data_IF_240673637018
#
_entry.id   IF_240673637018
#
_cell.length_a   1.000
_cell.length_b   1.000
_cell.length_c   1.000
_cell.angle_alpha   90.00
_cell.angle_beta   90.00
_cell.angle_gamma   90.00
#
_symmetry.space_group_name_H-M   'P 1'
#
loop_
_entity.id
_entity.type
_entity.pdbx_description
1 polymer ?
#
# COMPACT_ATOMS: atom_id res chain seq x y z
N UNK A 1 -7.50 26.35 5.95
CA UNK A 1 -7.94 25.39 6.46
C UNK A 1 -6.66 23.70 6.46
N UNK A 2 -6.57 23.27 7.15
CA UNK A 2 -5.68 22.76 7.18
C UNK A 2 -5.99 20.75 7.09
N UNK A 3 -5.14 20.25 6.38
CA UNK A 3 -5.51 19.41 5.23
C UNK A 3 -4.44 18.31 6.11
N UNK A 4 -4.38 17.85 7.73
CA UNK A 4 -3.70 17.34 8.14
C UNK A 4 -4.05 16.09 8.05
N UNK A 5 -3.19 15.34 7.44
CA UNK A 5 -3.09 14.22 6.84
C UNK A 5 -3.69 13.77 8.35
N UNK A 6 -5.01 12.51 7.54
CA UNK A 6 -5.76 11.58 8.43
C UNK A 6 -4.47 10.69 8.99
N UNK A 7 -4.70 9.86 10.08
CA UNK A 7 -3.51 8.91 10.58
C UNK A 7 -4.35 7.73 10.03
N UNK A 8 -3.08 7.43 9.70
CA UNK A 8 -3.56 5.65 8.78
C UNK A 8 -4.11 5.08 9.58
N UNK A 9 -4.94 4.12 8.85
CA UNK A 9 -5.45 2.89 10.03
C UNK A 9 -4.65 1.93 10.12
N UNK A 10 -4.76 0.84 11.10
CA UNK A 10 -4.09 -0.06 11.12
C UNK A 10 -4.58 -0.94 9.94
N UNK A 11 -5.71 -0.90 9.05
CA UNK A 11 -5.98 -1.43 8.15
C UNK A 11 -4.51 -0.89 6.69
N UNK A 12 -4.71 0.33 6.54
CA UNK A 12 -3.55 0.79 5.90
C UNK A 12 -1.90 0.76 6.08
N UNK A 13 -1.75 0.90 7.46
CA UNK A 13 -0.70 0.56 7.72
C UNK A 13 -0.29 -1.16 7.23
N UNK A 14 -1.14 -1.74 7.63
CA UNK A 14 -1.03 -3.47 6.85
C UNK A 14 -0.59 -3.66 5.60
N UNK A 15 -1.32 -2.93 4.77
CA UNK A 15 -0.95 -2.90 3.39
C UNK A 15 0.30 -2.51 2.95
N UNK A 16 0.84 -1.42 3.80
CA UNK A 16 1.87 -0.39 3.70
C UNK A 16 2.93 -1.25 3.89
N UNK A 17 2.81 -1.97 4.87
CA UNK A 17 3.94 -2.90 5.22
C UNK A 17 4.03 -4.29 4.15
N UNK A 18 2.97 -4.97 3.65
CA UNK A 18 3.16 -6.03 3.08
C UNK A 18 3.22 -5.21 1.27
N UNK A 19 2.92 -4.06 0.85
CA UNK A 19 3.80 -3.63 -0.10
C UNK A 19 5.53 -3.17 -0.03
N UNK A 20 5.56 -3.30 0.95
CA UNK A 20 7.06 -2.77 1.18
C UNK A 20 7.97 -3.97 1.62
N UNK A 21 7.29 -5.35 1.54
CA UNK A 21 7.87 -6.55 1.07
C UNK A 21 7.79 -7.35 0.23
N UNK A 22 6.42 -6.72 -0.29
CA UNK A 22 6.13 -7.36 -1.96
C UNK A 22 7.01 -6.38 -3.07
N UNK A 23 7.68 -5.07 -2.71
CA UNK A 23 7.91 -4.46 -3.50
C UNK A 23 9.48 -4.51 -3.79
N UNK A 24 10.08 -5.15 -2.94
CA UNK A 24 11.64 -5.90 -2.84
C UNK A 24 11.66 -6.03 -4.09
N UNK A 25 11.06 -6.58 -5.11
CA UNK A 25 11.11 -7.14 -6.17
C UNK A 25 10.88 -5.79 -7.17
N UNK A 26 11.64 -6.12 -8.54
CA UNK A 26 11.20 -4.50 -9.69
C UNK A 26 10.12 -5.15 -9.89
N UNK A 27 9.38 -6.05 -9.62
CA UNK A 27 7.53 -6.40 -10.60
C UNK A 27 6.54 -5.58 -9.80
N UNK A 28 7.33 -5.20 -8.52
CA UNK A 28 6.09 -4.69 -7.67
C UNK A 28 4.91 -6.22 -7.40
N UNK A 29 3.55 -5.27 -6.30
CA UNK A 29 3.12 -6.14 -5.65
C UNK A 29 1.67 -6.33 -6.94
N UNK A 30 1.51 -7.65 -6.58
CA UNK A 30 0.01 -8.01 -7.54
C UNK A 30 -1.29 -7.71 -6.41
N UNK A 31 -2.11 -7.11 -6.73
CA UNK A 31 -3.49 -7.37 -6.29
C UNK A 31 -3.82 -9.03 -5.02
N UNK A 32 -3.48 -9.72 -5.96
CA UNK A 32 -3.56 -11.17 -5.65
C UNK A 32 -2.79 -11.32 -4.84
N UNK A 33 -1.61 -10.99 -4.71
CA UNK A 33 -0.82 -11.53 -3.53
C UNK A 33 -1.07 -11.08 -2.23
N UNK A 34 -1.37 -9.39 -2.24
CA UNK A 34 -2.00 -8.76 -1.34
C UNK A 34 -3.07 -9.49 -0.20
N UNK A 35 -4.02 -9.51 -1.45
CA UNK A 35 -5.52 -10.52 -0.96
C UNK A 35 -5.14 -11.34 -0.60
N UNK A 36 -4.05 -12.87 -1.26
CA UNK A 36 -3.24 -13.79 -0.48
C UNK A 36 -3.06 -13.35 0.89
N UNK A 37 -1.82 -12.78 1.18
CA UNK A 37 -1.33 -12.67 2.02
C UNK A 37 -1.93 -11.72 3.16
N UNK A 38 -2.76 -11.16 2.60
CA UNK A 38 -3.81 -10.36 4.27
C UNK A 38 -5.01 -11.29 4.27
N UNK A 39 -5.35 -12.32 3.53
CA UNK A 39 -6.88 -13.13 3.75
C UNK A 39 -8.09 -12.23 3.55
N UNK A 40 -7.82 -10.96 2.40
CA UNK A 40 -8.78 -10.51 2.07
C UNK A 40 -9.48 -10.54 0.85
N UNK A 41 -10.41 -10.31 0.47
CA UNK A 41 -10.86 -10.41 -1.11
C UNK A 41 -10.16 -9.35 -1.79
N UNK A 42 -10.59 -9.58 -3.40
CA UNK A 42 -10.14 -8.71 -4.35
C UNK A 42 -10.49 -7.32 -3.83
N UNK A 43 -12.04 -6.84 -4.14
CA UNK A 43 -12.46 -6.03 -3.69
C UNK A 43 -12.12 -5.13 -3.09
N UNK A 44 -11.54 -5.36 -1.52
CA UNK A 44 -10.67 -5.34 -0.33
C UNK A 44 -9.56 -4.36 -0.80
N UNK A 45 -9.20 -5.51 -1.56
CA UNK A 45 -7.51 -4.41 -1.83
C UNK A 45 -7.75 -3.78 -2.92
N UNK A 46 -8.81 -3.59 -3.75
CA UNK A 46 -8.44 -2.52 -4.79
C UNK A 46 -8.94 -1.23 -4.28
N UNK A 47 -9.97 -0.99 -3.19
CA UNK A 47 -10.69 -0.21 -2.13
C UNK A 47 -9.52 0.37 -1.42
N UNK A 48 -8.63 -0.38 -1.07
CA UNK A 48 -7.50 -0.08 -0.05
C UNK A 48 -6.45 0.38 -0.61
N UNK A 49 -6.22 -0.11 -1.99
CA UNK A 49 -4.90 0.55 -3.28
C UNK A 49 -5.21 1.59 -3.71
N UNK A 50 -6.60 1.44 -3.95
CA UNK A 50 -7.22 3.49 -4.59
C UNK A 50 -7.34 3.64 -3.54
N UNK A 51 -7.32 4.03 -2.12
CA UNK A 51 -7.10 4.97 -1.13
C UNK A 51 -5.35 5.35 -0.99
N UNK A 52 -4.32 4.41 -1.04
CA UNK A 52 -3.27 4.78 -0.78
C UNK A 52 -2.80 5.18 -2.21
N UNK A 53 -3.25 5.18 -3.31
CA UNK A 53 -2.79 6.09 -4.33
C UNK A 53 -3.26 6.98 -4.43
N UNK A 54 -4.43 7.49 -3.80
CA UNK A 54 -4.96 8.90 -3.74
C UNK A 54 -4.09 9.74 -2.53
N UNK A 55 -4.00 8.96 -1.69
CA UNK A 55 -3.07 9.31 -0.21
C UNK A 55 -1.65 10.22 -1.32
N UNK A 56 -1.20 9.44 -1.82
CA UNK A 56 0.33 9.64 -2.57
C UNK A 56 0.99 8.41 -2.07
N UNK A 57 0.69 7.49 -1.53
CA UNK A 57 1.31 6.45 -0.81
C UNK A 57 1.60 5.26 -1.95
N UNK A 58 0.79 5.04 -3.00
CA UNK A 58 1.24 4.35 -3.59
C UNK A 58 1.02 4.46 -5.06
N UNK A 59 1.43 3.48 -6.45
CA UNK A 59 1.45 3.54 -7.21
C UNK A 59 0.67 2.70 -8.28
N UNK A 60 -0.05 2.54 -9.42
CA UNK A 60 -0.54 1.52 -9.88
C UNK A 60 0.11 1.69 -11.03
N UNK A 61 0.45 0.36 -11.95
CA UNK A 61 1.17 0.61 -12.67
C UNK A 61 0.33 -0.42 -13.91
N UNK A 62 0.94 0.02 -15.03
CA UNK A 62 -0.39 -0.65 -16.73
C UNK A 62 -0.61 -1.91 -15.57
N UNK A 63 -0.11 -3.13 -15.49
CA UNK A 63 -0.79 -4.10 -15.93
C UNK A 63 -1.13 -4.86 -14.31
N UNK A 64 -1.72 -3.83 -13.47
CA UNK A 64 -2.16 -4.04 -12.04
C UNK A 64 -1.44 -4.43 -11.19
N UNK A 65 0.16 -4.05 -11.24
CA UNK A 65 0.98 -4.05 -10.05
C UNK A 65 1.52 -2.98 -9.68
N UNK A 66 1.30 -2.93 -8.20
CA UNK A 66 1.21 -1.96 -7.15
C UNK A 66 2.87 -1.62 -6.53
N UNK A 67 2.79 -0.53 -6.60
CA UNK A 67 4.34 0.20 -6.32
C UNK A 67 4.06 1.34 -5.05
N UNK A 68 5.06 1.39 -4.23
CA UNK A 68 5.15 2.24 -3.46
C UNK A 68 5.90 3.48 -4.05
N UNK A 69 5.76 4.52 -3.31
CA UNK A 69 5.93 5.72 -4.06
C UNK A 69 6.94 6.09 -3.26
N UNK A 70 7.93 7.14 -2.85
CA UNK A 70 8.83 7.36 -1.67
C UNK A 70 8.32 7.24 -1.17
N UNK A 71 7.01 8.40 -0.72
CA UNK A 71 6.38 8.90 0.63
C UNK A 71 6.01 7.69 0.96
N UNK A 72 5.22 6.47 0.08
CA UNK A 72 4.51 5.20 0.59
C UNK A 72 5.42 4.82 1.04
N UNK A 73 7.23 4.19 0.88
CA UNK A 73 7.96 3.87 1.38
C UNK A 73 8.30 4.29 2.80
N UNK A 74 8.58 5.19 2.66
CA UNK A 74 8.97 6.56 3.73
C UNK A 74 8.02 5.95 5.01
N UNK A 75 6.71 6.51 4.82
CA UNK A 75 5.72 5.76 5.51
C UNK A 75 6.07 3.90 6.10
N UNK A 76 6.17 3.42 5.15
CA UNK A 76 5.86 1.92 5.47
C UNK A 76 7.29 1.39 6.60
N UNK A 77 8.09 2.46 6.49
CA UNK A 77 9.45 2.15 6.84
C UNK A 77 9.31 2.72 8.07
N UNK A 78 8.65 3.79 8.23
CA UNK A 78 8.55 4.13 9.50
C UNK A 78 7.82 3.41 10.84
N UNK A 79 6.54 2.56 10.35
CA UNK A 79 6.10 1.76 10.98
C UNK A 79 6.60 0.34 11.20
N UNK A 80 7.53 -0.19 9.98
CA UNK A 80 8.14 -0.98 10.28
C UNK A 80 9.55 -1.38 11.41
N UNK A 81 10.10 0.28 11.33
CA UNK A 81 11.07 -0.14 12.13
C UNK A 81 10.63 0.32 13.76
N UNK A 82 9.32 0.36 13.99
CA UNK A 82 9.01 0.78 15.32
C UNK A 82 9.32 -0.98 16.49
#
# INVERSE_FOLDING_TARGET
>A
MTNAPKPLTASAIKYLLILLELCKNETGARCMDIAGQLHVTKPSVHSMIGNLCSAGLAEKKKYGNVFLTPAGRAEAERYAGC
#
